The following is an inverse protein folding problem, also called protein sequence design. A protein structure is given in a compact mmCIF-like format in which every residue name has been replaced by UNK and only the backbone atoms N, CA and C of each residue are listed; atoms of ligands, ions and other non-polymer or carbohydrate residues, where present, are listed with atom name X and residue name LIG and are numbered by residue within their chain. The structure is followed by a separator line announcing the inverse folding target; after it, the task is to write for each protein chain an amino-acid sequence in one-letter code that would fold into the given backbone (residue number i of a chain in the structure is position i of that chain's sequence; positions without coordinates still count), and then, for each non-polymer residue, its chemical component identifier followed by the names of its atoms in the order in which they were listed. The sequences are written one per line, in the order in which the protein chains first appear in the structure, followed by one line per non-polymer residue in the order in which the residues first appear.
data_IF_893507986707
#
_entry.id   IF_893507986707
#
_cell.length_a   1.000
_cell.length_b   1.000
_cell.length_c   1.000
_cell.angle_alpha   90.00
_cell.angle_beta   90.00
_cell.angle_gamma   90.00
#
_symmetry.space_group_name_H-M   'P 1'
#
loop_
_entity.id
_entity.type
_entity.pdbx_description
1 polymer ?
#
# COMPACT_ATOMS: atom_id res chain seq x y z
N UNK A 1 -35.52 0.55 -108.44
CA UNK A 1 -35.04 0.71 -107.28
C UNK A 1 -35.27 -0.72 -106.45
N UNK A 2 -34.34 -1.18 -106.14
CA UNK A 2 -33.63 -2.35 -105.69
C UNK A 2 -32.23 -2.66 -105.72
N UNK A 3 -31.57 -2.61 -106.61
CA UNK A 3 -30.09 -2.81 -106.65
C UNK A 3 -29.18 -1.62 -106.35
N UNK A 4 -29.28 -0.47 -106.22
CA UNK A 4 -28.31 0.86 -106.22
C UNK A 4 -28.73 0.46 -104.53
N UNK A 5 -29.44 0.56 -103.58
CA UNK A 5 -29.58 0.62 -102.10
C UNK A 5 -28.86 -0.38 -101.71
N UNK A 6 -29.17 -1.48 -101.91
CA UNK A 6 -28.38 -2.73 -101.89
C UNK A 6 -26.51 -3.11 -102.34
N UNK A 7 -26.08 -2.28 -103.33
CA UNK A 7 -25.10 -2.47 -103.35
C UNK A 7 -24.42 -0.70 -102.56
N UNK A 8 -25.29 -0.20 -102.52
CA UNK A 8 -24.90 1.31 -100.80
C UNK A 8 -24.85 0.73 -99.71
N UNK A 9 -25.42 -0.35 -99.18
CA UNK A 9 -25.37 -0.72 -98.15
C UNK A 9 -24.23 -1.76 -98.17
N UNK A 10 -24.38 -2.83 -99.28
CA UNK A 10 -22.70 -3.80 -99.38
C UNK A 10 -21.93 -3.14 -99.42
N UNK A 11 -21.71 -1.64 -99.94
CA UNK A 11 -20.19 -0.72 -100.07
C UNK A 11 -20.19 -0.45 -98.41
N UNK A 12 -20.93 0.38 -97.92
CA UNK A 12 -20.79 1.00 -96.55
C UNK A 12 -20.65 -0.25 -95.66
N UNK A 13 -20.56 -1.68 -95.79
CA UNK A 13 -20.81 -2.54 -94.66
C UNK A 13 -18.90 -3.58 -94.87
N UNK A 14 -18.59 -3.06 -96.37
CA UNK A 14 -17.61 -3.51 -96.98
C UNK A 14 -16.51 -2.28 -96.68
N UNK A 15 -16.67 -1.46 -96.63
CA UNK A 15 -15.76 -0.34 -95.87
C UNK A 15 -15.84 0.35 -94.39
N UNK A 16 -16.34 -0.42 -93.67
CA UNK A 16 -16.50 -0.58 -92.23
C UNK A 16 -14.60 -1.10 -92.01
N UNK A 17 -14.04 -0.08 -91.04
CA UNK A 17 -12.51 -0.51 -91.05
C UNK A 17 -12.36 -1.93 -90.49
N UNK A 18 -12.14 -2.97 -91.07
CA UNK A 18 -12.21 -4.72 -91.38
C UNK A 18 -10.79 -4.54 -90.47
N UNK A 19 -10.98 -5.77 -89.24
CA UNK A 19 -9.34 -5.90 -88.79
C UNK A 19 -8.17 -6.00 -89.10
N UNK A 20 -8.62 -5.72 -90.46
CA UNK A 20 -7.34 -6.46 -91.36
C UNK A 20 -6.00 -4.42 -91.85
N UNK A 21 -7.09 -3.07 -91.24
CA UNK A 21 -5.90 -2.58 -91.32
C UNK A 21 -5.25 -2.09 -90.79
N UNK A 22 -4.01 -2.24 -90.87
CA UNK A 22 -2.76 -2.43 -90.38
C UNK A 22 -2.52 -1.09 -89.14
N UNK A 23 -2.94 -0.01 -89.87
CA UNK A 23 -2.59 1.61 -89.88
C UNK A 23 -3.89 1.41 -88.08
N UNK A 24 -5.18 0.92 -88.47
CA UNK A 24 -6.04 1.40 -87.05
C UNK A 24 -5.94 0.45 -85.78
N UNK A 25 -5.69 -0.50 -86.51
CA UNK A 25 -4.76 -1.80 -85.56
C UNK A 25 -3.40 -1.13 -84.39
N UNK A 26 -2.37 -0.48 -85.08
CA UNK A 26 -1.29 -0.26 -84.63
C UNK A 26 -1.90 0.85 -83.63
N UNK A 27 -3.05 2.09 -84.15
CA UNK A 27 -3.40 2.93 -83.59
C UNK A 27 -3.95 2.60 -81.78
N UNK A 28 -4.98 1.74 -82.50
CA UNK A 28 -5.55 0.61 -81.19
C UNK A 28 -4.67 0.06 -79.86
N UNK A 29 -3.53 -0.22 -80.88
CA UNK A 29 -2.81 -1.28 -79.74
C UNK A 29 -1.78 -0.30 -78.99
N UNK A 30 -1.31 1.03 -79.77
CA UNK A 30 -0.70 1.80 -79.13
C UNK A 30 -1.81 3.00 -78.03
N UNK A 31 -2.79 2.81 -78.30
CA UNK A 31 -4.23 3.34 -77.60
C UNK A 31 -4.37 2.59 -76.10
N UNK A 32 -4.33 1.07 -76.18
CA UNK A 32 -4.16 0.36 -75.02
C UNK A 32 -3.01 0.30 -74.30
N UNK A 33 -1.72 0.74 -75.09
CA UNK A 33 -0.84 0.29 -74.26
C UNK A 33 -0.33 1.48 -73.14
N UNK A 34 -1.09 3.28 -73.82
CA UNK A 34 -0.53 4.29 -73.16
C UNK A 34 -2.02 4.01 -71.74
N UNK A 35 -2.98 3.60 -72.17
CA UNK A 35 -3.95 3.06 -71.20
C UNK A 35 -3.35 2.44 -69.91
N UNK A 36 -2.95 1.16 -70.50
CA UNK A 36 -2.35 0.45 -70.01
C UNK A 36 -1.54 0.76 -68.46
N UNK A 37 0.00 1.54 -69.20
CA UNK A 37 0.65 2.46 -68.32
C UNK A 37 -0.06 3.07 -67.36
N UNK A 38 -1.07 4.01 -68.05
CA UNK A 38 -1.52 5.13 -67.26
C UNK A 38 -2.08 4.09 -66.00
N UNK A 39 -3.37 3.42 -66.30
CA UNK A 39 -3.68 2.35 -65.29
C UNK A 39 -2.78 1.65 -64.82
N UNK A 40 -1.68 1.19 -64.85
CA UNK A 40 -0.61 0.93 -63.60
C UNK A 40 0.10 1.92 -62.77
N UNK A 41 0.57 2.72 -63.56
CA UNK A 41 0.90 3.99 -62.90
C UNK A 41 0.35 4.44 -61.84
N UNK A 42 -1.50 5.09 -61.84
CA UNK A 42 -2.03 5.14 -60.73
C UNK A 42 -2.02 4.03 -59.61
N UNK A 43 -2.21 2.75 -60.28
CA UNK A 43 -2.21 1.70 -59.68
C UNK A 43 -1.04 1.16 -58.19
N UNK A 44 -0.19 1.84 -58.71
CA UNK A 44 1.27 1.75 -58.10
C UNK A 44 1.45 3.00 -57.22
N UNK A 45 1.10 4.23 -57.57
CA UNK A 45 0.64 5.41 -56.75
C UNK A 45 -0.08 5.06 -55.33
N UNK A 46 -0.74 4.50 -56.01
CA UNK A 46 -2.32 4.01 -54.78
C UNK A 46 -1.76 3.06 -53.70
N UNK A 47 -1.08 2.12 -54.48
CA UNK A 47 -0.64 0.95 -53.81
C UNK A 47 0.50 1.69 -53.01
N UNK A 48 1.36 2.50 -52.94
CA UNK A 48 2.15 3.07 -52.20
C UNK A 48 1.76 4.26 -51.26
N UNK A 49 0.99 4.92 -51.89
CA UNK A 49 0.33 5.93 -50.74
C UNK A 49 -0.31 5.18 -49.68
N UNK A 50 -1.09 4.22 -50.14
CA UNK A 50 -1.78 2.84 -49.44
C UNK A 50 -0.52 2.53 -48.21
N UNK A 51 0.53 2.09 -48.83
CA UNK A 51 1.32 1.07 -48.06
C UNK A 51 2.10 2.63 -46.55
N UNK A 52 2.10 3.33 -47.29
CA UNK A 52 2.74 4.68 -46.30
C UNK A 52 1.73 5.07 -45.62
N UNK A 53 0.64 4.53 -45.87
CA UNK A 53 -0.29 5.17 -44.68
C UNK A 53 -0.90 4.26 -44.12
N UNK A 54 -0.49 2.35 -44.14
CA UNK A 54 -0.54 2.06 -43.32
C UNK A 54 0.67 1.73 -42.44
N UNK A 55 1.73 1.74 -43.08
CA UNK A 55 3.19 2.20 -42.61
C UNK A 55 3.22 3.40 -41.09
N UNK A 56 2.55 4.41 -41.65
CA UNK A 56 2.14 5.81 -40.65
C UNK A 56 1.23 4.98 -39.62
N UNK A 57 0.16 4.52 -39.88
CA UNK A 57 -0.83 4.05 -38.83
C UNK A 57 -0.22 2.91 -37.81
N UNK A 58 0.59 2.12 -38.01
CA UNK A 58 1.49 1.62 -37.75
C UNK A 58 2.03 2.14 -36.65
N UNK A 59 2.80 3.25 -36.68
CA UNK A 59 3.64 3.80 -35.71
C UNK A 59 3.04 4.65 -35.07
N UNK A 60 2.16 5.19 -35.66
CA UNK A 60 1.07 6.06 -34.37
C UNK A 60 0.93 4.83 -33.29
N UNK A 61 0.69 3.68 -33.58
CA UNK A 61 -0.13 2.77 -32.85
C UNK A 61 1.05 2.47 -32.05
N UNK A 62 2.69 2.19 -32.59
CA UNK A 62 3.50 1.67 -31.64
C UNK A 62 3.75 2.89 -30.42
N UNK A 63 3.41 4.32 -31.34
CA UNK A 63 3.81 5.29 -30.20
C UNK A 63 2.88 5.63 -28.79
N UNK A 64 1.96 5.20 -29.39
CA UNK A 64 0.67 5.28 -28.57
C UNK A 64 0.69 4.07 -27.29
N UNK A 65 1.12 2.77 -27.92
CA UNK A 65 1.74 1.97 -27.41
C UNK A 65 3.16 1.80 -26.67
N UNK A 66 3.48 2.38 -26.66
CA UNK A 66 4.99 2.88 -25.69
C UNK A 66 4.68 3.89 -24.82
N UNK A 67 4.22 5.10 -25.13
CA UNK A 67 3.47 6.07 -24.41
C UNK A 67 3.10 5.62 -23.08
N UNK A 68 1.64 4.74 -23.58
CA UNK A 68 1.02 4.03 -22.32
C UNK A 68 2.24 2.57 -21.27
N UNK A 69 2.36 2.18 -22.34
CA UNK A 69 3.73 1.48 -21.62
C UNK A 69 4.53 2.19 -20.55
N UNK A 70 5.12 3.41 -20.51
CA UNK A 70 5.77 4.52 -20.30
C UNK A 70 4.93 4.82 -19.00
N UNK A 71 3.67 5.16 -19.23
CA UNK A 71 3.08 5.78 -18.19
C UNK A 71 2.56 5.31 -16.96
N UNK A 72 2.55 3.58 -17.82
CA UNK A 72 1.99 2.19 -16.97
C UNK A 72 3.29 1.71 -15.96
N UNK A 73 4.41 2.21 -16.66
CA UNK A 73 5.67 1.84 -16.01
C UNK A 73 6.24 2.55 -14.90
N UNK A 74 6.33 3.65 -15.18
CA UNK A 74 6.06 5.14 -13.93
C UNK A 74 4.90 4.89 -13.20
N UNK A 75 3.92 4.47 -13.12
CA UNK A 75 2.50 4.41 -12.58
C UNK A 75 3.07 3.11 -11.22
N UNK A 76 3.72 1.80 -11.81
CA UNK A 76 4.15 1.06 -11.28
C UNK A 76 5.42 1.03 -10.60
N UNK A 77 5.70 1.98 -10.81
CA UNK A 77 7.37 2.27 -9.62
C UNK A 77 6.81 3.37 -8.60
N UNK A 78 6.05 4.28 -9.22
CA UNK A 78 5.46 5.54 -8.01
C UNK A 78 4.60 4.52 -6.99
N UNK A 79 4.14 3.51 -7.42
CA UNK A 79 3.05 2.74 -6.20
C UNK A 79 4.13 1.88 -5.44
N UNK A 80 5.30 1.04 -6.46
CA UNK A 80 6.42 0.45 -5.49
C UNK A 80 7.05 1.33 -4.85
N UNK A 81 7.30 2.15 -5.11
CA UNK A 81 7.92 3.20 -4.39
C UNK A 81 7.58 3.65 -2.94
N UNK A 82 6.02 4.36 -3.59
CA UNK A 82 4.91 4.40 -2.42
C UNK A 82 5.04 3.10 -1.24
N UNK A 83 4.93 2.12 -1.46
CA UNK A 83 4.54 0.81 -0.90
C UNK A 83 6.21 0.77 -0.15
N UNK A 84 6.85 0.81 -0.92
CA UNK A 84 8.06 0.56 0.36
C UNK A 84 8.59 1.51 1.07
N UNK A 85 8.17 2.77 0.98
CA UNK A 85 8.66 3.94 1.69
C UNK A 85 7.55 4.11 2.95
N UNK A 86 6.18 3.32 3.06
CA UNK A 86 5.38 3.58 4.08
C UNK A 86 5.48 1.88 4.64
N UNK A 87 6.18 0.78 4.41
CA UNK A 87 6.20 -0.14 4.96
C UNK A 87 7.60 0.43 5.95
N UNK A 88 9.00 1.13 5.56
CA UNK A 88 9.38 1.53 6.49
C UNK A 88 8.93 2.40 7.05
N UNK A 89 8.52 3.27 7.02
CA UNK A 89 8.11 4.10 8.02
C UNK A 89 7.47 3.48 9.00
N UNK A 90 6.07 2.66 8.43
CA UNK A 90 5.60 1.39 9.73
C UNK A 90 6.59 1.13 10.56
N UNK A 91 7.52 -0.01 9.80
CA UNK A 91 8.75 -0.36 11.02
C UNK A 91 9.02 0.14 11.71
N UNK A 92 9.64 1.56 10.71
CA UNK A 92 10.26 2.56 11.98
C UNK A 92 9.72 2.95 13.19
N UNK A 93 8.31 3.18 13.20
CA UNK A 93 7.63 3.94 14.21
C UNK A 93 7.40 2.80 15.09
N UNK A 94 7.07 1.50 14.59
CA UNK A 94 6.92 0.41 15.49
C UNK A 94 8.17 0.09 16.26
N UNK A 95 9.58 0.31 15.81
CA UNK A 95 10.09 0.04 16.12
C UNK A 95 10.28 1.15 17.54
N UNK A 96 10.18 2.30 17.45
CA UNK A 96 10.20 3.33 18.43
C UNK A 96 9.51 3.40 19.63
N UNK A 97 8.14 2.62 19.05
CA UNK A 97 7.35 2.30 20.25
C UNK A 97 7.22 1.11 20.96
N UNK A 98 7.64 0.06 20.56
CA UNK A 98 8.61 -0.95 20.98
C UNK A 98 9.67 -0.70 21.91
N UNK A 99 10.46 0.12 21.70
CA UNK A 99 11.30 0.82 22.80
C UNK A 99 10.67 1.70 23.70
N UNK A 100 9.91 2.52 23.55
CA UNK A 100 9.17 3.40 24.83
C UNK A 100 8.47 2.32 25.28
N UNK A 101 7.97 1.50 24.88
CA UNK A 101 7.28 0.32 25.66
C UNK A 101 7.95 -0.45 26.55
N UNK A 102 8.74 -0.65 26.35
CA UNK A 102 10.22 -1.14 27.07
C UNK A 102 10.68 -0.46 28.28
N UNK A 103 10.49 0.47 27.95
CA UNK A 103 11.25 1.49 28.95
C UNK A 103 10.24 1.64 30.32
N UNK A 104 8.58 2.02 29.88
CA UNK A 104 7.46 2.17 30.42
C UNK A 104 7.17 0.41 31.46
N UNK A 105 7.64 0.04 30.39
CA UNK A 105 7.30 -1.66 31.22
C UNK A 105 9.08 -2.39 32.23
N UNK A 106 9.82 -1.64 32.06
CA UNK A 106 10.70 -1.05 32.94
C UNK A 106 10.71 -0.63 34.22
N UNK A 107 10.47 0.08 33.93
CA UNK A 107 9.79 1.47 35.11
C UNK A 107 8.32 1.04 35.63
N UNK A 108 7.57 0.15 35.52
CA UNK A 108 6.49 0.09 35.96
C UNK A 108 6.65 -0.08 37.45
N UNK A 109 7.35 -1.30 37.99
CA UNK A 109 7.21 -1.77 38.99
C UNK A 109 7.44 -0.57 40.34
N UNK A 110 8.83 0.46 39.43
CA UNK A 110 9.48 1.47 40.56
C UNK A 110 8.62 2.24 40.66
N UNK A 111 7.61 2.59 39.38
CA UNK A 111 6.71 3.83 39.89
C UNK A 111 5.18 3.15 40.29
N UNK A 112 4.96 2.04 40.53
CA UNK A 112 4.07 1.74 41.57
C UNK A 112 4.63 1.39 43.23
N UNK A 113 5.51 1.45 43.42
CA UNK A 113 6.14 1.16 44.90
C UNK A 113 6.49 2.83 44.78
N UNK A 114 7.10 3.68 44.13
CA UNK A 114 7.37 5.00 44.68
C UNK A 114 5.43 5.53 44.85
N UNK A 115 4.59 5.41 43.94
CA UNK A 115 3.40 5.45 44.65
C UNK A 115 2.24 4.87 45.65
N UNK A 116 2.79 4.16 46.15
CA UNK A 116 2.40 3.52 47.52
C UNK A 116 3.43 4.32 48.55
N UNK A 117 4.64 4.48 48.60
CA UNK A 117 5.61 5.22 49.39
C UNK A 117 4.82 6.78 49.38
N UNK A 118 4.46 7.24 48.46
CA UNK A 118 4.07 8.76 48.61
C UNK A 118 2.66 8.50 49.23
N UNK A 119 1.60 8.09 49.05
CA UNK A 119 0.49 7.50 49.29
C UNK A 119 0.45 7.24 50.60
N UNK A 120 1.33 6.05 51.36
CA UNK A 120 1.36 5.64 52.63
C UNK A 120 2.05 6.83 54.10
N UNK A 121 3.08 7.07 53.44
CA UNK A 121 4.47 7.84 54.52
C UNK A 121 3.95 9.57 53.86
N UNK A 122 3.56 9.86 53.26
CA UNK A 122 3.09 10.85 52.70
C UNK A 122 5.05 11.79 52.57
N UNK A 123 6.02 10.88 51.60
CA UNK A 123 7.00 11.24 50.96
C UNK A 123 7.03 11.86 49.95
N UNK A 124 7.66 12.85 49.43
CA UNK A 124 7.77 13.43 48.29
C UNK A 124 9.28 12.64 47.62
N UNK A 125 8.20 11.42 46.54
CA UNK A 125 8.63 10.79 45.98
C UNK A 125 8.48 10.73 44.44
N UNK A 126 9.11 11.19 43.60
CA UNK A 126 8.77 11.57 41.82
C UNK A 126 8.50 10.40 41.27
N UNK A 127 7.31 9.98 40.95
CA UNK A 127 7.25 9.01 40.29
C UNK A 127 5.93 9.49 39.13
N UNK A 128 6.22 8.64 37.59
CA UNK A 128 5.30 8.46 36.68
C UNK A 128 3.77 7.68 36.94
N UNK A 129 2.92 8.93 37.45
CA UNK A 129 1.66 8.18 37.26
C UNK A 129 0.70 7.62 36.02
N UNK A 130 1.28 7.76 35.33
CA UNK A 130 0.97 7.85 33.43
C UNK A 130 1.22 6.85 32.98
N UNK A 131 2.45 6.12 33.41
CA UNK A 131 3.83 4.84 32.90
C UNK A 131 2.52 3.77 32.36
N UNK A 132 1.63 3.59 33.54
CA UNK A 132 0.66 1.95 32.89
C UNK A 132 0.05 2.70 31.34
N UNK A 133 -0.61 4.11 32.17
CA UNK A 133 -1.16 4.19 30.95
C UNK A 133 -0.69 4.49 29.26
N UNK A 134 0.49 4.99 29.52
CA UNK A 134 0.98 5.62 28.45
C UNK A 134 1.39 4.15 27.58
N UNK A 135 1.87 2.78 28.45
CA UNK A 135 2.26 1.37 27.94
C UNK A 135 0.70 1.06 27.24
N UNK A 136 -0.63 0.97 27.86
CA UNK A 136 -1.60 0.47 27.38
C UNK A 136 -1.80 0.83 26.06
N UNK A 137 -1.96 2.38 26.36
CA UNK A 137 -2.25 3.29 24.81
C UNK A 137 -1.17 2.75 23.67
N UNK A 138 0.04 2.60 23.91
CA UNK A 138 1.01 2.15 22.72
C UNK A 138 0.92 0.78 22.16
N UNK A 139 0.46 -0.31 23.27
CA UNK A 139 0.22 -1.65 23.09
C UNK A 139 -0.72 -1.84 22.32
N UNK A 140 -1.85 -0.79 22.18
CA UNK A 140 -2.84 -0.81 21.62
C UNK A 140 -2.90 -0.42 20.34
N UNK A 141 -2.34 0.72 20.13
CA UNK A 141 -2.10 0.93 19.06
C UNK A 141 -1.23 0.95 17.97
N UNK A 142 -0.08 0.39 18.77
CA UNK A 142 1.04 -0.09 17.76
C UNK A 142 1.72 -1.03 17.96
N UNK A 143 1.12 -1.87 19.22
CA UNK A 143 1.69 -3.43 19.79
C UNK A 143 0.72 -4.38 19.92
N UNK A 144 -0.12 -4.88 18.39
CA UNK A 144 -1.26 -5.51 18.88
C UNK A 144 -0.63 -7.12 19.44
N UNK A 145 0.54 -7.10 18.98
CA UNK A 145 1.22 -8.51 19.39
C UNK A 145 1.59 -8.96 20.60
N UNK A 146 1.28 -7.69 21.89
CA UNK A 146 1.75 -7.46 22.93
C UNK A 146 0.44 -8.06 23.88
N UNK A 147 -0.71 -8.09 23.48
CA UNK A 147 -2.31 -8.34 23.97
C UNK A 147 -2.17 -9.16 25.36
N UNK A 148 -1.94 -10.27 25.34
CA UNK A 148 -1.84 -11.38 25.79
C UNK A 148 -1.31 -11.18 27.07
N UNK A 149 0.24 -10.85 26.71
CA UNK A 149 1.10 -10.48 27.93
C UNK A 149 0.85 -8.94 28.78
N UNK A 150 0.45 -7.94 27.49
CA UNK A 150 -0.19 -6.87 28.61
C UNK A 150 -1.31 -6.42 29.19
N UNK A 151 -2.29 -7.79 29.05
CA UNK A 151 -3.35 -8.18 29.93
C UNK A 151 -2.94 -8.91 30.82
N UNK A 152 -1.86 -9.76 30.94
CA UNK A 152 -1.40 -9.96 32.49
C UNK A 152 -0.85 -9.08 33.38
N UNK A 153 -0.36 -8.13 32.57
CA UNK A 153 0.83 -6.77 33.47
C UNK A 153 -0.83 -6.21 33.63
N UNK A 154 -1.70 -6.19 33.08
CA UNK A 154 -3.26 -5.50 33.58
C UNK A 154 -3.74 -5.91 34.67
N UNK A 155 -3.85 -6.98 34.99
CA UNK A 155 -4.13 -7.67 36.10
C UNK A 155 -3.49 -7.72 37.32
N UNK A 156 -1.78 -7.78 37.20
CA UNK A 156 -1.38 -7.42 38.10
C UNK A 156 -1.37 -5.92 38.52
N UNK A 157 -1.46 -5.03 37.64
CA UNK A 157 -1.57 -3.40 38.06
C UNK A 157 -2.76 -3.21 38.52
N UNK A 158 -4.28 -4.10 38.42
CA UNK A 158 -4.88 -3.65 38.71
C UNK A 158 -5.02 -4.26 40.70
N UNK A 159 -4.68 -5.61 40.67
CA UNK A 159 -4.21 -6.24 41.85
C UNK A 159 -3.58 -5.20 42.85
N UNK A 160 -2.75 -4.67 42.89
CA UNK A 160 -1.73 -4.08 43.47
C UNK A 160 -2.47 -2.62 43.74
N UNK A 161 -3.11 -1.51 42.60
CA UNK A 161 -4.02 -0.58 42.74
C UNK A 161 -5.26 -0.83 43.56
N UNK A 162 -5.83 -2.07 43.41
CA UNK A 162 -6.80 -2.25 44.43
C UNK A 162 -6.45 -2.32 45.89
N UNK A 163 -5.23 -3.45 46.25
CA UNK A 163 -4.58 -3.64 47.26
C UNK A 163 -3.82 -2.15 48.20
N UNK A 164 -3.89 -0.79 47.23
CA UNK A 164 -3.65 0.35 47.62
C UNK A 164 -4.65 1.06 48.35
N UNK A 165 -5.40 0.38 47.71
CA UNK A 165 -7.01 1.53 48.06
C UNK A 165 -7.54 0.84 48.72
N UNK A 166 -7.63 -0.41 49.39
CA UNK A 166 -7.85 -1.09 50.57
C UNK A 166 -6.89 -0.25 51.84
N UNK A 167 -5.68 -0.73 51.41
CA UNK A 167 -4.62 -0.07 52.78
C UNK A 167 -5.31 1.88 52.98
N UNK A 168 -5.22 2.18 51.95
CA UNK A 168 -5.91 4.04 51.74
C UNK A 168 -7.35 3.89 52.86
N UNK A 169 -7.52 3.07 52.30
CA UNK A 169 -9.73 3.48 53.42
C UNK A 169 -9.35 3.00 54.64
N UNK A 170 -8.07 1.60 54.95
CA UNK A 170 -7.58 1.19 56.44
C UNK A 170 -7.23 2.38 57.35
N UNK A 171 -6.32 3.27 56.18
CA UNK A 171 -5.33 5.01 56.88
C UNK A 171 -6.81 5.64 57.15
N UNK A 172 -7.58 6.03 56.38
CA UNK A 172 -8.65 6.84 56.53
C UNK A 172 -9.57 6.33 57.98
N UNK A 173 -9.62 5.12 57.86
CA UNK A 173 -10.47 4.37 59.20
C UNK A 173 -9.76 5.12 60.53
N UNK A 174 -8.17 4.42 60.68
CA UNK A 174 -7.76 4.73 61.77
C UNK A 174 -7.40 6.49 62.05
N UNK A 175 -7.28 7.01 61.30
CA UNK A 175 -7.46 8.79 61.01
C UNK A 175 -8.68 9.08 61.70
N UNK A 176 -9.89 8.89 61.39
CA UNK A 176 -11.15 9.07 61.91
C UNK A 176 -11.57 8.37 63.32
N UNK A 177 -10.70 7.29 63.46
CA UNK A 177 -10.88 6.73 64.79
C UNK A 177 -9.47 7.91 65.65
N UNK A 178 -8.84 8.98 65.46
CA UNK A 178 -8.08 9.85 66.38
C UNK A 178 -6.34 9.48 66.26
N UNK A 179 -6.32 8.17 65.37
CA UNK A 179 -4.71 7.88 65.25
C UNK A 179 -3.74 9.04 64.80
N UNK A 180 -3.03 9.31 64.83
CA UNK A 180 -1.93 10.56 64.35
C UNK A 180 -0.96 9.84 63.65
N UNK A 181 -0.72 9.68 61.99
CA UNK A 181 0.23 9.31 61.52
C UNK A 181 0.03 7.40 61.00
N UNK A 182 -1.26 7.33 61.05
CA UNK A 182 -1.43 5.87 60.64
C UNK A 182 -0.49 5.35 59.97
N UNK A 183 0.34 3.91 60.56
CA UNK A 183 1.27 3.27 59.26
C UNK A 183 0.46 2.07 58.99
N UNK A 184 0.67 1.43 57.82
CA UNK A 184 0.30 0.17 57.58
C UNK A 184 -0.06 -0.88 58.66
N UNK A 185 -0.80 -1.82 58.64
CA UNK A 185 -0.46 -2.33 59.69
C UNK A 185 0.46 -3.77 58.88
N UNK A 186 0.82 -4.59 59.67
CA UNK A 186 1.42 -5.74 59.69
C UNK A 186 1.17 -6.77 58.96
N UNK A 187 -0.61 -7.22 59.16
CA UNK A 187 -1.21 -7.85 58.17
C UNK A 187 -1.40 -7.43 57.21
N UNK A 188 -1.69 -5.80 56.67
CA UNK A 188 -1.68 -5.64 55.10
C UNK A 188 -0.90 -5.86 54.58
N UNK A 189 0.45 -5.38 55.04
CA UNK A 189 1.81 -5.62 54.44
C UNK A 189 2.21 -7.07 53.86
N UNK A 190 1.89 -8.06 54.73
CA UNK A 190 2.03 -9.59 54.36
C UNK A 190 1.36 -10.26 53.02
N UNK A 191 0.52 -9.09 51.74
CA UNK A 191 0.25 -9.22 50.79
C UNK A 191 1.21 -8.85 49.73
N UNK A 192 2.27 -7.51 50.09
CA UNK A 192 2.73 -6.74 49.55
C UNK A 192 3.93 -8.23 49.08
N UNK A 193 4.67 -8.79 49.19
CA UNK A 193 5.48 -9.62 48.22
C UNK A 193 5.58 -10.07 47.34
N UNK A 194 3.89 -10.95 47.71
CA UNK A 194 3.04 -11.45 46.27
C UNK A 194 2.49 -10.93 45.23
N UNK A 195 1.92 -9.29 45.45
CA UNK A 195 1.42 -9.16 44.40
C UNK A 195 2.80 -8.41 44.07
N UNK A 196 3.70 -8.10 44.32
CA UNK A 196 5.32 -7.26 43.51
C UNK A 196 5.44 -8.47 42.77
N UNK A 197 5.68 -9.73 43.33
CA UNK A 197 6.08 -11.23 42.47
C UNK A 197 5.36 -11.41 41.27
N UNK A 198 4.29 -11.19 41.49
CA UNK A 198 2.93 -11.14 40.34
C UNK A 198 3.26 -10.33 39.40
N UNK A 199 3.36 -9.27 39.96
CA UNK A 199 3.75 -7.99 38.83
C UNK A 199 5.28 -8.30 38.00
N UNK A 200 5.93 -8.05 38.98
CA UNK A 200 7.47 -8.99 38.21
C UNK A 200 7.79 -9.88 37.11
N UNK A 201 6.67 -10.95 37.34
CA UNK A 201 6.80 -12.01 36.75
C UNK A 201 5.89 -11.64 35.52
N UNK A 202 4.70 -11.08 35.71
CA UNK A 202 3.96 -10.48 34.37
C UNK A 202 4.91 -9.18 33.48
N UNK A 203 5.37 -8.56 33.90
CA UNK A 203 6.15 -7.38 33.36
C UNK A 203 7.74 -8.43 32.55
N UNK A 204 7.95 -9.07 33.05
CA UNK A 204 8.84 -9.90 32.42
C UNK A 204 9.12 -10.43 31.31
N UNK A 205 7.14 -11.16 31.71
CA UNK A 205 7.17 -12.28 30.21
C UNK A 205 6.69 -10.71 29.04
N UNK A 206 6.20 -9.65 29.46
CA UNK A 206 5.72 -8.99 28.41
C UNK A 206 7.30 -8.20 27.83
N UNK A 207 8.34 -8.02 28.49
CA UNK A 207 10.02 -7.78 28.13
C UNK A 207 10.38 -8.85 27.59
N UNK A 208 10.20 -9.98 27.42
CA UNK A 208 10.16 -10.97 26.98
C UNK A 208 9.92 -11.40 25.43
N UNK A 209 8.71 -11.47 25.31
CA UNK A 209 7.71 -10.31 24.03
C UNK A 209 8.24 -9.79 23.28
N UNK A 210 8.25 -8.55 24.03
CA UNK A 210 8.95 -6.91 23.00
C UNK A 210 10.24 -7.74 22.60
N UNK A 211 11.16 -8.49 23.57
CA UNK A 211 12.11 -8.32 23.09
C UNK A 211 12.31 -9.20 21.86
N UNK A 212 11.51 -10.54 21.66
CA UNK A 212 11.04 -11.22 20.50
C UNK A 212 10.72 -10.36 19.13
N UNK A 213 9.84 -9.33 19.47
CA UNK A 213 8.81 -8.66 18.23
C UNK A 213 10.08 -7.75 17.80
N UNK A 214 11.22 -7.02 18.46
CA UNK A 214 12.28 -6.67 18.35
C UNK A 214 13.35 -7.33 17.72
N UNK A 215 13.39 -8.72 17.80
CA UNK A 215 13.87 -9.53 16.72
C UNK A 215 13.22 -9.57 15.49
N UNK A 216 12.15 -9.82 15.32
CA UNK A 216 11.86 -9.93 13.91
C UNK A 216 11.28 -8.59 13.15
N UNK A 217 11.44 -7.42 14.16
CA UNK A 217 11.49 -6.38 13.21
C UNK A 217 12.26 -6.04 13.00
N UNK A 218 13.73 -6.19 13.31
CA UNK A 218 15.37 -6.30 12.26
C UNK A 218 15.70 -7.30 11.49
N UNK A 219 15.11 -8.00 11.40
CA UNK A 219 15.19 -9.48 10.02
C UNK A 219 14.71 -9.23 9.15
#
# INVERSE_FOLDING_TARGET
MKEESVTKMADTLLNQPTLSNLEYNVVVILLVLIFGSILAFFKTLYSEKAKYSAIKSSLDTINLQTELTAKTTEKIKNDLEYKSWNRKEIVLVRRVKLEEYFLLMSSLENALDSEFIHKFFDAEVNYDHQCYDKANMIQSLYLPELVNEHHEVAKAVHEFTCWISEGLSIKAELISKGVQNPAPTKEFMQMKPELNSELVIAIENALKKSKELAKALNT
#
